data_IF_308099482812
#
_entry.id   IF_308099482812
#
_cell.length_a   1.000
_cell.length_b   1.000
_cell.length_c   1.000
_cell.angle_alpha   90.00
_cell.angle_beta   90.00
_cell.angle_gamma   90.00
#
_symmetry.space_group_name_H-M   'P 1'
#
loop_
_entity.id
_entity.type
_entity.pdbx_description
1 polymer ?
#
# COMPACT_ATOMS: atom_id res chain seq x y z
N UNK A 1 -3.71 -1.64 5.24
CA UNK A 1 -2.56 -0.68 4.38
C UNK A 1 -1.42 -0.40 4.83
N UNK A 2 -0.51 -0.64 4.46
CA UNK A 2 1.02 -0.41 4.51
C UNK A 2 1.59 0.31 3.21
N UNK A 3 2.31 1.54 4.05
CA UNK A 3 2.36 2.68 3.18
C UNK A 3 4.03 3.06 3.89
N UNK A 4 5.00 2.83 2.78
CA UNK A 4 6.67 3.38 3.39
C UNK A 4 6.74 2.24 4.45
N UNK A 5 6.55 1.68 4.71
CA UNK A 5 6.88 0.72 6.57
C UNK A 5 6.11 1.35 7.39
N UNK A 6 4.85 1.73 7.42
CA UNK A 6 4.14 2.28 8.21
C UNK A 6 2.31 1.61 8.03
N UNK A 7 2.08 1.38 9.03
CA UNK A 7 0.13 0.85 8.83
C UNK A 7 -0.05 2.00 8.77
N UNK A 8 -0.96 2.47 8.22
CA UNK A 8 -1.89 3.39 7.72
C UNK A 8 -3.58 3.00 7.92
N UNK A 9 -4.82 3.93 8.51
CA UNK A 9 -5.56 3.76 8.98
C UNK A 9 -6.51 3.34 8.09
N UNK A 10 -6.29 3.60 6.80
CA UNK A 10 -7.10 3.75 5.57
C UNK A 10 -7.04 1.86 4.78
N UNK A 11 -8.37 1.61 4.90
CA UNK A 11 -8.34 0.58 4.25
C UNK A 11 -8.56 0.82 2.50
N UNK A 12 -7.94 -0.23 1.83
CA UNK A 12 -8.80 -0.56 0.40
C UNK A 12 -9.54 -1.59 0.12
N UNK A 13 -10.47 -1.84 -1.08
CA UNK A 13 -11.33 -2.59 -1.19
C UNK A 13 -10.68 -3.54 -2.60
N UNK A 14 -11.09 -4.81 -1.99
CA UNK A 14 -10.87 -6.21 -3.23
C UNK A 14 -12.02 -6.46 -3.41
N UNK A 15 -12.16 -6.25 -4.95
CA UNK A 15 -13.04 -6.73 -6.17
C UNK A 15 -12.92 -6.96 -7.09
N UNK A 16 -13.46 -8.15 -7.53
CA UNK A 16 -13.06 -9.09 -8.52
C UNK A 16 -11.58 -9.49 -8.61
N UNK A 17 -11.11 -9.63 -7.38
CA UNK A 17 -9.14 -9.60 -7.22
C UNK A 17 -8.68 -8.49 -7.63
N UNK A 18 -9.36 -7.52 -7.85
CA UNK A 18 -8.46 -6.02 -8.31
C UNK A 18 -8.38 -5.35 -7.33
N UNK A 19 -7.26 -4.47 -6.62
CA UNK A 19 -7.34 -3.81 -5.64
C UNK A 19 -7.87 -2.51 -6.05
N UNK A 20 -8.62 -1.59 -5.24
CA UNK A 20 -9.06 -0.32 -4.85
C UNK A 20 -8.87 0.49 -3.94
N UNK A 21 -8.23 1.63 -4.13
CA UNK A 21 -8.30 2.47 -2.64
C UNK A 21 -8.99 3.93 -2.85
N UNK A 22 -9.08 4.19 -1.48
CA UNK A 22 -10.33 5.30 -1.18
C UNK A 22 -9.23 6.49 -2.15
N UNK A 23 -10.08 7.22 -2.49
CA UNK A 23 -9.63 8.47 -3.29
C UNK A 23 -8.63 9.70 -2.22
N UNK A 24 -8.88 9.92 -0.60
CA UNK A 24 -8.53 10.20 -0.01
C UNK A 24 -6.72 9.49 0.34
N UNK A 25 -7.18 8.02 0.55
CA UNK A 25 -5.95 7.37 0.40
C UNK A 25 -4.71 7.84 -0.66
N UNK A 26 -5.20 7.72 -2.36
CA UNK A 26 -4.60 8.15 -3.16
C UNK A 26 -3.90 9.53 -3.14
N UNK A 27 -4.87 10.64 -2.52
CA UNK A 27 -4.62 11.99 -2.83
C UNK A 27 -3.27 12.18 -1.35
N UNK A 28 -3.64 11.71 -0.38
CA UNK A 28 -2.53 12.07 0.95
C UNK A 28 -1.58 10.94 0.65
N UNK A 29 -1.46 9.92 0.08
CA UNK A 29 0.00 9.15 0.01
C UNK A 29 0.56 8.86 -1.05
N UNK A 30 -0.09 8.58 -2.35
CA UNK A 30 0.48 8.44 -3.53
C UNK A 30 0.60 9.44 -4.72
N UNK A 31 -0.73 10.50 -4.73
CA UNK A 31 -0.78 11.24 -6.21
C UNK A 31 -1.78 12.10 -5.67
N UNK A 32 -1.53 13.81 -5.40
CA UNK A 32 -2.40 14.33 -4.63
C UNK A 32 -3.30 15.45 -6.14
N UNK A 33 -2.78 14.86 -6.94
CA UNK A 33 -3.25 15.18 -8.83
C UNK A 33 -4.27 15.11 -8.97
N UNK A 34 -4.85 13.80 -7.88
CA UNK A 34 -6.02 13.11 -8.65
C UNK A 34 -7.03 14.11 -7.84
N UNK A 35 -8.16 14.24 -8.36
CA UNK A 35 -9.33 14.94 -8.19
C UNK A 35 -11.07 14.05 -8.10
N UNK A 36 -11.23 13.93 -7.03
CA UNK A 36 -12.59 13.62 -7.44
C UNK A 36 -14.18 14.22 -7.08
N UNK A 37 -14.92 14.73 -7.78
CA UNK A 37 -15.69 15.29 -8.07
C UNK A 37 -16.90 14.76 -7.58
N UNK A 38 -17.43 15.06 -6.77
CA UNK A 38 -18.39 14.24 -5.73
C UNK A 38 -20.19 15.07 -6.31
N UNK A 39 -19.92 15.79 -7.47
CA UNK A 39 -21.18 16.32 -7.47
C UNK A 39 -21.66 15.91 -9.20
N UNK A 40 -20.86 15.63 -9.67
CA UNK A 40 -20.75 15.37 -11.30
C UNK A 40 -20.17 13.56 -11.29
N UNK A 41 -19.85 12.70 -10.24
CA UNK A 41 -19.19 11.45 -9.90
C UNK A 41 -18.04 11.45 -11.32
N UNK A 42 -17.03 12.28 -11.05
CA UNK A 42 -16.06 12.16 -12.09
C UNK A 42 -14.65 11.97 -11.35
N UNK A 43 -13.45 11.38 -12.12
CA UNK A 43 -12.44 11.25 -11.51
C UNK A 43 -11.50 12.23 -12.48
N UNK A 44 -10.74 13.45 -12.18
CA UNK A 44 -9.86 14.29 -12.88
C UNK A 44 -8.44 14.33 -12.44
N UNK A 45 -7.73 13.83 -13.51
CA UNK A 45 -6.04 14.30 -13.34
C UNK A 45 -5.38 15.08 -14.65
N UNK A 46 -4.35 15.88 -14.25
CA UNK A 46 -3.85 16.73 -15.12
C UNK A 46 -2.83 16.40 -14.92
N UNK A 47 -1.94 16.49 -16.28
CA UNK A 47 -0.93 16.41 -16.54
C UNK A 47 -0.49 17.96 -17.25
N UNK A 48 0.78 18.18 -17.07
CA UNK A 48 1.21 19.51 -18.05
C UNK A 48 0.68 19.95 -19.33
N UNK A 49 0.29 18.90 -19.99
CA UNK A 49 -0.18 18.83 -21.62
C UNK A 49 -1.83 18.20 -21.61
N UNK A 50 -2.17 17.31 -20.75
CA UNK A 50 -3.60 16.70 -20.84
C UNK A 50 -4.51 16.67 -19.57
N UNK A 51 -5.90 16.80 -19.88
CA UNK A 51 -6.73 16.30 -18.98
C UNK A 51 -7.25 14.90 -19.87
N UNK A 52 -7.02 14.00 -18.07
CA UNK A 52 -7.82 13.01 -17.76
C UNK A 52 -8.90 13.36 -17.41
N UNK A 53 -9.90 12.44 -17.71
CA UNK A 53 -11.46 12.25 -17.06
C UNK A 53 -12.03 11.05 -17.19
N UNK A 54 -12.63 10.25 -15.79
CA UNK A 54 -12.88 9.18 -15.64
C UNK A 54 -14.30 9.26 -14.78
N UNK A 55 -15.76 8.90 -15.65
CA UNK A 55 -16.49 8.52 -15.11
C UNK A 55 -16.78 7.41 -14.24
N UNK A 56 -17.33 7.68 -13.14
CA UNK A 56 -17.76 6.30 -12.03
C UNK A 56 -18.41 5.45 -12.51
N UNK A 57 -18.09 4.42 -12.19
CA UNK A 57 -18.67 2.83 -12.56
C UNK A 57 -18.48 2.32 -14.17
N UNK A 58 -17.11 3.23 -14.96
CA UNK A 58 -16.71 3.15 -15.95
C UNK A 58 -15.42 2.16 -16.54
N UNK A 59 -15.22 1.31 -17.38
CA UNK A 59 -13.69 0.84 -17.81
C UNK A 59 -13.34 1.93 -18.27
N UNK A 60 -13.88 2.94 -19.61
CA UNK A 60 -13.40 3.42 -20.40
C UNK A 60 -12.49 5.14 -19.14
N UNK A 61 -11.50 5.62 -19.94
CA UNK A 61 -11.50 7.12 -19.80
C UNK A 61 -11.18 7.89 -20.71
N UNK A 62 -11.25 9.17 -20.78
CA UNK A 62 -10.64 10.16 -21.97
C UNK A 62 -9.01 10.83 -21.40
N UNK A 63 -8.64 11.11 -22.36
CA UNK A 63 -7.22 12.08 -22.28
C UNK A 63 -7.73 13.24 -23.31
N UNK A 64 -7.92 13.79 -23.04
CA UNK A 64 -8.70 15.29 -23.34
C UNK A 64 -9.78 15.03 -24.37
N UNK A 65 -10.08 14.91 -25.29
CA UNK A 65 -11.14 13.95 -26.05
C UNK A 65 -11.50 12.90 -26.36
N UNK A 66 -9.79 12.24 -26.53
CA UNK A 66 -9.60 10.53 -26.65
C UNK A 66 -10.21 9.84 -25.98
N UNK A 67 -10.88 8.91 -26.42
CA UNK A 67 -11.42 8.17 -25.38
C UNK A 67 -10.59 6.71 -25.16
N UNK A 68 -9.77 5.93 -24.42
CA UNK A 68 -9.04 5.09 -23.77
C UNK A 68 -10.10 3.48 -23.10
N UNK A 69 -9.41 2.61 -23.28
CA UNK A 69 -10.38 1.50 -22.63
C UNK A 69 -8.80 1.33 -21.22
N UNK A 70 -9.44 0.61 -20.20
CA UNK A 70 -8.56 0.13 -18.92
C UNK A 70 -8.92 -1.15 -19.03
N UNK A 71 -10.32 -1.73 -19.57
CA UNK A 71 -10.34 -2.75 -19.48
C UNK A 71 -10.84 -3.24 -18.47
N UNK A 72 -10.81 -2.56 -17.27
CA UNK A 72 -12.06 -2.94 -15.88
C UNK A 72 -12.48 -1.56 -15.30
N UNK A 73 -12.97 -1.84 -14.36
CA UNK A 73 -13.92 -0.67 -13.31
C UNK A 73 -12.81 0.34 -12.95
N UNK A 74 -12.42 1.29 -13.46
CA UNK A 74 -11.64 2.41 -12.61
C UNK A 74 -12.01 3.16 -11.56
N UNK A 75 -13.18 3.58 -11.56
CA UNK A 75 -13.59 4.38 -10.56
C UNK A 75 -14.57 3.47 -9.78
N UNK A 76 -15.14 3.08 -8.88
CA UNK A 76 -16.55 3.15 -7.83
C UNK A 76 -16.61 3.61 -7.21
N UNK A 77 -17.80 4.44 -7.10
CA UNK A 77 -18.47 5.59 -5.83
C UNK A 77 -19.03 4.38 -5.12
N UNK A 78 -19.08 5.43 -3.69
CA UNK A 78 -19.42 4.93 -2.42
C UNK A 78 -20.47 5.94 -2.06
N UNK A 79 -21.18 5.87 -1.39
CA UNK A 79 -21.93 7.13 -0.44
C UNK A 79 -21.29 8.65 -0.42
N UNK A 80 -19.98 8.20 0.34
CA UNK A 80 -19.20 9.33 1.43
C UNK A 80 -18.28 9.86 0.56
N UNK A 81 -17.63 8.88 -0.46
CA UNK A 81 -15.99 8.76 -1.22
C UNK A 81 -16.16 7.62 -2.35
N UNK A 82 -14.92 7.59 -3.25
CA UNK A 82 -14.63 7.00 -4.19
C UNK A 82 -13.58 6.04 -4.19
N UNK A 83 -13.79 5.01 -4.64
CA UNK A 83 -12.66 3.90 -4.89
C UNK A 83 -11.88 4.07 -5.85
N UNK A 84 -10.68 3.80 -6.44
CA UNK A 84 -10.02 3.90 -7.85
C UNK A 84 -8.88 2.66 -7.65
N UNK A 85 -8.93 2.06 -8.92
CA UNK A 85 -8.29 0.89 -9.10
C UNK A 85 -6.67 1.43 -9.18
N UNK A 86 -5.55 0.42 -8.12
CA UNK A 86 -5.10 0.64 -7.74
C UNK A 86 -3.96 0.97 -9.22
N UNK A 87 -3.88 0.14 -10.36
CA UNK A 87 -3.77 0.09 -11.13
C UNK A 87 -3.61 0.88 -12.10
N UNK A 88 -4.99 1.98 -11.71
CA UNK A 88 -4.84 3.23 -12.97
C UNK A 88 -4.20 4.22 -11.98
N UNK A 89 -4.09 4.27 -10.88
CA UNK A 89 -3.34 5.42 -10.38
C UNK A 89 -2.14 4.89 -10.19
N UNK A 90 -1.32 3.91 -10.67
CA UNK A 90 0.33 3.99 -10.75
C UNK A 90 0.80 3.66 -12.32
N UNK A 91 -0.12 3.99 -13.60
CA UNK A 91 -0.21 4.58 -14.88
C UNK A 91 0.66 6.29 -14.42
N UNK A 92 0.27 6.81 -13.41
CA UNK A 92 0.76 8.20 -13.50
C UNK A 92 1.35 8.86 -12.14
N UNK A 93 1.48 7.20 -11.37
CA UNK A 93 2.29 7.54 -10.34
C UNK A 93 3.28 6.77 -10.39
N UNK A 94 4.76 7.15 -9.50
CA UNK A 94 5.82 6.30 -9.28
C UNK A 94 5.45 5.57 -7.97
N UNK A 95 5.07 4.56 -7.63
CA UNK A 95 5.10 3.54 -6.33
C UNK A 95 4.92 2.04 -7.21
N UNK A 96 5.40 1.14 -6.09
CA UNK A 96 5.22 -0.30 -6.15
C UNK A 96 4.58 -1.04 -5.22
N UNK A 97 3.44 -1.85 -5.22
CA UNK A 97 3.02 -2.14 -4.70
C UNK A 97 2.77 -4.16 -5.09
N UNK A 98 2.86 -4.69 -3.63
CA UNK A 98 2.37 -5.84 -3.49
C UNK A 98 0.81 -6.26 -3.08
N UNK A 99 0.29 -7.20 -2.97
CA UNK A 99 -0.95 -7.86 -2.66
C UNK A 99 -0.73 -9.63 -1.90
N UNK A 100 -1.13 -9.46 -0.68
CA UNK A 100 -0.66 -10.49 0.62
C UNK A 100 -2.31 -10.77 0.85
N UNK A 101 -2.30 -12.09 1.08
CA UNK A 101 -3.84 -12.88 1.48
C UNK A 101 -3.45 -13.65 2.68
N UNK A 102 -4.42 -13.69 3.44
CA UNK A 102 -4.42 -14.20 4.67
C UNK A 102 -3.72 -13.86 5.83
N UNK A 103 -3.97 -12.79 6.27
CA UNK A 103 -4.76 -11.69 6.09
C UNK A 103 -4.70 -10.74 4.81
N UNK A 104 -5.56 -10.16 4.20
CA UNK A 104 -5.72 -9.45 2.97
C UNK A 104 -5.04 -8.09 3.40
N UNK A 105 -3.74 -8.05 2.71
CA UNK A 105 -2.82 -6.73 3.05
C UNK A 105 -2.52 -5.74 2.05
N UNK A 106 -2.17 -5.00 1.47
CA UNK A 106 -1.27 -4.13 0.53
C UNK A 106 0.22 -3.69 1.24
N UNK A 107 0.85 -3.76 0.55
CA UNK A 107 1.96 -3.16 0.99
C UNK A 107 2.80 -1.88 -0.20
N UNK A 108 2.39 -0.66 -0.20
CA UNK A 108 2.98 0.47 -0.82
C UNK A 108 4.35 0.88 -0.70
N UNK A 109 5.08 1.09 -1.84
CA UNK A 109 6.20 2.10 -1.38
C UNK A 109 6.26 3.04 -2.59
N UNK A 110 6.49 4.33 -2.62
CA UNK A 110 6.64 5.28 -3.05
C UNK A 110 8.07 6.29 -3.00
N UNK A 111 8.50 6.50 -1.46
CA UNK A 111 9.62 7.01 -1.25
C UNK A 111 10.60 6.19 -0.79
N UNK A 112 11.45 5.87 -1.45
CA UNK A 112 13.03 4.84 -1.60
C UNK A 112 14.09 5.57 -0.76
N UNK A 113 14.34 5.25 0.44
CA UNK A 113 14.82 5.61 1.52
C UNK A 113 16.35 4.86 1.53
N UNK A 114 17.50 4.77 2.27
CA UNK A 114 18.68 3.72 3.07
C UNK A 114 18.33 3.17 4.48
N UNK A 115 17.19 2.04 3.94
CA UNK A 115 16.98 0.81 5.36
C UNK A 115 18.09 0.34 5.61
N UNK A 116 18.54 0.14 7.24
CA UNK A 116 19.71 -0.92 7.53
C UNK A 116 18.71 -2.13 6.89
N UNK A 117 18.88 -3.23 6.39
CA UNK A 117 18.96 -4.46 6.44
C UNK A 117 19.29 -5.64 7.54
N UNK A 118 18.21 -6.73 7.80
CA UNK A 118 19.35 -7.80 8.48
C UNK A 118 18.40 -8.98 8.60
N UNK A 119 19.07 -9.84 8.90
CA UNK A 119 18.68 -11.22 8.59
C UNK A 119 18.69 -11.90 10.00
N UNK A 120 16.96 -12.58 9.74
CA UNK A 120 17.13 -13.47 11.00
C UNK A 120 18.23 -14.51 11.47
N UNK A 121 18.68 -15.14 12.22
CA UNK A 121 19.64 -15.90 12.37
C UNK A 121 19.70 -17.54 12.63
N UNK A 122 17.51 -17.51 13.15
CA UNK A 122 17.37 -18.72 13.09
C UNK A 122 15.44 -18.44 12.81
N UNK A 123 14.91 -18.95 12.88
CA UNK A 123 13.24 -18.89 13.40
C UNK A 123 12.68 -18.68 14.18
N UNK A 124 12.23 -17.72 14.02
CA UNK A 124 11.94 -16.70 15.34
C UNK A 124 10.44 -16.05 14.89
N UNK A 125 10.08 -15.78 15.89
CA UNK A 125 8.66 -15.20 16.48
C UNK A 125 8.54 -13.18 15.70
N UNK A 126 7.99 -12.78 15.16
CA UNK A 126 7.56 -11.14 15.66
C UNK A 126 6.50 -11.32 15.99
N UNK A 127 5.68 -9.93 16.77
CA UNK A 127 4.94 -9.66 17.97
C UNK A 127 4.85 -8.41 17.55
N UNK A 128 3.38 -8.37 18.06
CA UNK A 128 2.98 -6.76 17.80
C UNK A 128 3.22 -5.84 18.68
N UNK A 129 4.03 -6.04 19.78
CA UNK A 129 4.72 -5.11 20.86
C UNK A 129 6.24 -5.61 21.12
N UNK A 130 6.84 -5.24 21.68
CA UNK A 130 8.37 -5.85 22.44
C UNK A 130 7.87 -6.84 23.59
N UNK A 131 7.56 -8.31 23.90
CA UNK A 131 7.29 -8.95 25.03
C UNK A 131 7.03 -10.42 24.58
N UNK A 132 7.04 -10.92 25.49
CA UNK A 132 6.84 -12.59 25.02
C UNK A 132 5.23 -13.06 25.30
N UNK A 133 4.73 -12.12 25.93
CA UNK A 133 3.35 -11.85 26.19
C UNK A 133 2.37 -11.16 25.20
N UNK A 134 3.45 -10.69 24.18
CA UNK A 134 2.83 -10.08 22.75
C UNK A 134 2.24 -11.13 21.57
N UNK A 135 0.99 -10.57 21.03
CA UNK A 135 0.56 -11.44 19.98
C UNK A 135 1.46 -11.66 18.86
N UNK A 136 1.08 -13.09 18.55
CA UNK A 136 2.44 -13.29 17.38
C UNK A 136 1.82 -12.79 16.00
N UNK A 137 2.18 -12.05 15.77
CA UNK A 137 2.11 -11.76 13.85
C UNK A 137 2.01 -12.57 12.97
N UNK A 138 3.66 -12.89 12.78
CA UNK A 138 4.16 -13.99 11.82
C UNK A 138 5.58 -14.52 12.49
N UNK A 139 5.97 -15.21 11.66
CA UNK A 139 7.26 -16.23 12.42
C UNK A 139 7.92 -15.75 10.59
N UNK A 140 9.57 -15.32 11.22
CA UNK A 140 10.80 -15.37 10.32
C UNK A 140 11.32 -16.50 10.42
N UNK A 141 11.92 -16.75 8.71
CA UNK A 141 12.43 -18.16 9.65
C UNK A 141 13.75 -17.69 8.84
N UNK A 142 15.02 -18.59 9.64
CA UNK A 142 15.97 -18.56 9.13
C UNK A 142 16.87 -17.76 8.04
N UNK A 143 17.67 -16.84 7.82
CA UNK A 143 17.91 -16.25 6.73
C UNK A 143 17.19 -15.65 6.24
N UNK A 144 16.04 -14.94 6.47
CA UNK A 144 14.98 -14.56 6.17
C UNK A 144 15.22 -12.42 6.45
N UNK A 145 15.54 -11.72 5.24
CA UNK A 145 15.69 -10.87 5.23
C UNK A 145 14.41 -9.22 6.01
N UNK A 146 14.87 -8.45 7.09
CA UNK A 146 13.88 -8.11 7.74
C UNK A 146 14.57 -6.12 7.91
N UNK A 147 13.40 -5.37 7.02
CA UNK A 147 13.79 -4.07 7.29
C UNK A 147 13.96 -3.59 8.68
N UNK A 148 15.38 -2.88 9.17
CA UNK A 148 15.17 -2.65 10.48
C UNK A 148 14.79 -1.17 10.34
N UNK A 149 13.17 -0.94 11.59
CA UNK A 149 12.80 0.47 11.88
C UNK A 149 13.08 1.05 12.90
N UNK A 150 13.84 0.64 14.05
CA UNK A 150 13.59 1.04 15.35
C UNK A 150 14.31 -0.02 15.87
N UNK A 151 15.76 0.44 16.12
CA UNK A 151 16.98 -1.14 16.51
C UNK A 151 16.51 -0.46 18.40
N UNK A 152 16.49 -1.68 19.02
CA UNK A 152 16.75 -1.49 20.49
C UNK A 152 17.45 -2.77 20.83
N UNK A 153 17.82 -2.63 22.42
CA UNK A 153 18.62 -3.66 22.80
C UNK A 153 18.12 -5.32 23.00
N UNK A 154 16.92 -4.82 23.60
CA UNK A 154 15.91 -6.36 23.78
C UNK A 154 15.14 -6.77 22.46
N UNK A 155 14.30 -6.15 21.83
CA UNK A 155 13.45 -5.94 20.98
C UNK A 155 13.45 -4.40 19.99
N UNK A 156 13.59 -5.36 19.11
CA UNK A 156 13.79 -4.34 17.32
C UNK A 156 12.63 -4.45 16.60
N UNK A 157 11.61 -3.24 16.26
CA UNK A 157 10.72 -3.16 15.18
C UNK A 157 11.32 -3.36 13.96
N UNK A 158 10.79 -4.08 12.92
CA UNK A 158 10.94 -4.65 11.97
C UNK A 158 9.74 -4.63 11.08
N UNK A 159 10.22 -4.12 9.84
CA UNK A 159 9.11 -4.62 9.06
C UNK A 159 9.20 -6.08 7.88
N UNK A 160 8.49 -6.74 8.09
CA UNK A 160 8.51 -7.98 6.91
C UNK A 160 8.19 -7.72 5.44
N UNK A 161 8.84 -8.82 4.31
CA UNK A 161 8.43 -7.84 2.96
C UNK A 161 7.26 -8.38 2.50
N UNK A 162 7.02 -9.35 3.19
CA UNK A 162 5.42 -10.03 2.91
C UNK A 162 4.27 -8.76 3.94
N UNK A 163 4.62 -7.66 4.42
CA UNK A 163 3.42 -7.15 4.80
C UNK A 163 3.72 -7.36 6.63
N UNK A 164 4.39 -7.19 7.72
CA UNK A 164 3.76 -7.29 8.71
C UNK A 164 5.12 -6.30 9.12
N UNK A 165 4.37 -5.26 10.15
CA UNK A 165 5.48 -4.04 11.03
C UNK A 165 5.08 -4.76 12.84
N UNK A 166 6.42 -5.19 13.40
CA UNK A 166 6.08 -5.82 14.21
C UNK A 166 7.52 -5.94 14.93
N UNK A 167 7.56 -6.24 16.45
CA UNK A 167 8.97 -6.41 17.03
C UNK A 167 9.53 -7.97 17.04
N UNK A 168 10.72 -8.07 17.18
CA UNK A 168 11.24 -8.94 16.62
C UNK A 168 12.76 -9.10 17.98
N UNK A 169 12.70 -10.39 18.63
CA UNK A 169 13.74 -10.27 19.61
C UNK A 169 15.28 -10.04 19.28
N UNK A 170 15.70 -8.81 19.53
CA UNK A 170 17.43 -8.03 19.02
C UNK A 170 18.03 -9.28 18.71
N UNK A 171 18.54 -10.39 19.85
CA UNK A 171 19.60 -11.34 19.47
C UNK A 171 19.09 -12.35 18.76
N UNK A 172 18.11 -12.10 18.37
CA UNK A 172 17.84 -13.29 16.75
C UNK A 172 17.94 -12.39 15.33
N UNK A 173 18.32 -10.79 15.14
CA UNK A 173 18.96 -10.40 14.48
C UNK A 173 20.36 -10.50 13.87
N UNK A 174 20.81 -11.16 12.80
CA UNK A 174 22.47 -10.78 12.05
C UNK A 174 22.52 -9.83 11.18
N UNK A 175 23.67 -9.61 11.21
CA UNK A 175 24.46 -8.86 9.87
C UNK A 175 24.43 -9.11 8.60
#
# INVERSE_FOLDING_TARGET
>A
LICNNEVIDTKGKLVNGEVYLSYETVRNYLNARFYWDPNENILRYTTANDLISVNAESSDYTVNKDTQSFGQTIVKADASTAYIAIDFVKQYSDFQYNYYTDPNRVVLTNAWGDYTIASAKQKTEIRYQGGIKSPILTEADKNTELTILEPGDTWTKVATNDGYIGYIKSNKLGT
#
